data_IF_809556474822
#
_entry.id   IF_809556474822
#
_cell.length_a   1.000
_cell.length_b   1.000
_cell.length_c   1.000
_cell.angle_alpha   90.00
_cell.angle_beta   90.00
_cell.angle_gamma   90.00
#
_symmetry.space_group_name_H-M   'P 1'
#
loop_
_entity.id
_entity.type
_entity.pdbx_description
1 polymer ?
#
# COMPACT_ATOMS: atom_id res chain seq x y z
N UNK A 1 -30.67 -26.74 -8.29
CA UNK A 1 -31.39 -25.80 -7.61
C UNK A 1 -32.93 -26.29 -7.08
N UNK A 2 -33.52 -27.12 -7.35
CA UNK A 2 -34.66 -27.80 -7.34
C UNK A 2 -35.14 -28.45 -5.81
N UNK A 3 -33.93 -28.81 -5.54
CA UNK A 3 -33.86 -30.28 -4.41
C UNK A 3 -34.20 -30.40 -3.18
N UNK A 4 -34.42 -28.85 -2.88
CA UNK A 4 -34.04 -28.73 -1.07
C UNK A 4 -35.76 -28.02 -0.86
N UNK A 5 -36.21 -27.75 -1.63
CA UNK A 5 -37.40 -27.37 -1.02
C UNK A 5 -39.06 -28.00 -0.58
N UNK A 6 -38.56 -29.44 -1.52
CA UNK A 6 -39.29 -30.62 -1.11
C UNK A 6 -38.93 -30.86 0.72
N UNK A 7 -38.29 -30.67 0.96
CA UNK A 7 -37.72 -31.09 2.46
C UNK A 7 -38.55 -30.36 3.58
N UNK A 8 -39.06 -28.93 3.07
CA UNK A 8 -40.07 -28.42 3.96
C UNK A 8 -41.14 -28.76 4.56
N UNK A 9 -42.18 -29.68 4.01
CA UNK A 9 -43.06 -30.64 4.41
C UNK A 9 -43.09 -31.75 5.19
N UNK A 10 -41.91 -32.21 5.32
CA UNK A 10 -41.69 -33.51 5.78
C UNK A 10 -40.40 -33.95 6.51
N UNK A 11 -39.60 -32.75 6.85
CA UNK A 11 -39.14 -32.56 8.40
C UNK A 11 -38.85 -31.52 8.87
N UNK A 12 -38.80 -30.75 10.31
CA UNK A 12 -38.86 -29.98 10.77
C UNK A 12 -37.33 -29.15 10.65
N UNK A 13 -36.83 -29.25 9.25
CA UNK A 13 -35.54 -28.83 8.97
C UNK A 13 -35.49 -27.45 8.46
N UNK A 14 -35.97 -25.83 8.89
CA UNK A 14 -36.26 -24.99 8.64
C UNK A 14 -34.78 -24.16 8.27
N UNK A 15 -33.69 -25.26 8.28
CA UNK A 15 -32.63 -24.72 7.53
C UNK A 15 -32.43 -24.96 5.99
N UNK A 16 -33.26 -23.78 5.55
CA UNK A 16 -33.26 -23.84 3.91
C UNK A 16 -32.62 -23.13 3.44
N UNK A 17 -31.70 -21.81 3.88
CA UNK A 17 -31.04 -21.27 3.51
C UNK A 17 -29.68 -21.04 4.36
N UNK A 18 -28.97 -22.12 3.87
CA UNK A 18 -27.49 -21.80 3.91
C UNK A 18 -26.96 -20.41 3.35
N UNK A 19 -27.23 -19.69 4.32
CA UNK A 19 -26.68 -18.36 3.96
C UNK A 19 -25.26 -18.59 4.41
N UNK A 20 -24.23 -18.71 3.05
CA UNK A 20 -22.66 -18.52 3.82
C UNK A 20 -22.69 -17.71 4.26
N UNK A 21 -22.37 -18.51 5.68
CA UNK A 21 -21.66 -16.79 6.39
C UNK A 21 -20.80 -16.17 6.13
N UNK A 22 -20.44 -15.00 5.44
CA UNK A 22 -19.50 -14.33 5.06
C UNK A 22 -18.36 -14.63 6.19
N UNK A 23 -17.30 -14.71 6.09
CA UNK A 23 -16.28 -14.79 7.02
C UNK A 23 -16.31 -12.89 7.51
N UNK A 24 -16.43 -13.07 8.73
CA UNK A 24 -16.25 -11.83 9.00
C UNK A 24 -14.64 -11.03 8.39
N UNK A 25 -13.69 -12.09 7.64
CA UNK A 25 -12.92 -11.64 6.71
C UNK A 25 -12.88 -10.46 5.90
N UNK A 26 -12.59 -8.96 5.78
CA UNK A 26 -12.35 -8.17 4.84
C UNK A 26 -12.07 -8.78 3.36
N UNK A 27 -12.83 -8.87 2.63
CA UNK A 27 -12.64 -8.91 1.09
C UNK A 27 -11.75 -8.57 0.70
N UNK A 28 -11.47 -6.93 1.35
CA UNK A 28 -10.58 -5.96 0.46
C UNK A 28 -9.11 -5.86 1.41
N UNK A 29 -8.04 -6.21 1.09
CA UNK A 29 -6.82 -5.73 1.56
C UNK A 29 -6.17 -4.58 0.83
N UNK A 30 -5.43 -3.46 1.87
CA UNK A 30 -5.20 -1.91 1.22
C UNK A 30 -3.43 -1.97 1.70
N UNK A 31 -2.89 -1.32 0.44
CA UNK A 31 -1.08 -0.85 1.09
C UNK A 31 -1.35 0.63 0.85
N UNK A 32 -0.96 1.41 1.35
CA UNK A 32 -1.13 2.73 1.15
C UNK A 32 0.80 3.12 1.07
N UNK A 33 1.47 3.63 -0.16
CA UNK A 33 2.66 3.83 -0.41
C UNK A 33 3.01 5.47 -0.37
N UNK A 34 3.64 5.65 0.48
CA UNK A 34 3.59 7.51 1.06
C UNK A 34 4.86 7.66 -0.04
N UNK A 35 5.38 8.29 -0.84
CA UNK A 35 6.93 9.05 -1.57
C UNK A 35 7.39 9.92 -0.40
N UNK A 36 8.02 9.08 0.03
CA UNK A 36 9.08 9.90 1.14
C UNK A 36 10.51 10.93 0.54
N UNK A 37 10.21 11.61 -0.71
CA UNK A 37 11.19 11.95 -1.34
C UNK A 37 11.37 13.40 -1.22
N UNK A 38 12.93 13.85 -1.46
CA UNK A 38 12.86 15.41 -1.03
C UNK A 38 12.07 16.19 -1.79
N UNK A 39 11.51 16.33 -2.87
CA UNK A 39 10.24 17.01 -3.64
C UNK A 39 9.17 16.98 -2.40
N UNK A 40 9.14 16.31 -1.62
CA UNK A 40 7.59 16.25 -0.29
C UNK A 40 7.99 16.84 0.24
N UNK A 41 9.41 17.12 0.75
CA UNK A 41 10.17 18.07 2.01
C UNK A 41 8.91 19.37 2.40
N UNK A 42 8.37 19.84 1.48
CA UNK A 42 7.66 21.01 2.04
C UNK A 42 6.31 20.92 2.38
N UNK A 43 6.12 19.86 1.97
CA UNK A 43 4.51 19.38 2.08
C UNK A 43 4.25 18.06 3.01
N UNK A 44 5.12 17.92 3.88
CA UNK A 44 5.57 16.59 4.89
C UNK A 44 4.29 16.06 5.42
N UNK A 45 3.97 17.58 6.16
CA UNK A 45 2.71 17.15 7.28
C UNK A 45 1.32 16.92 6.33
N UNK A 46 1.34 17.43 4.82
CA UNK A 46 -0.07 17.11 4.41
C UNK A 46 -0.02 15.56 3.84
N UNK A 47 1.17 15.44 3.39
CA UNK A 47 1.48 14.01 2.81
C UNK A 47 1.29 12.29 4.33
N UNK A 48 1.40 13.28 5.25
CA UNK A 48 1.49 12.43 6.70
C UNK A 48 0.05 12.87 6.95
N UNK A 49 -0.60 13.54 7.28
CA UNK A 49 -1.96 14.29 7.19
C UNK A 49 -2.89 12.99 6.54
N UNK A 50 -2.60 13.32 4.88
CA UNK A 50 -3.55 12.26 3.96
C UNK A 50 -3.48 11.02 4.25
N UNK A 51 -2.11 10.72 4.48
CA UNK A 51 -1.60 9.07 4.70
C UNK A 51 -3.09 8.42 5.79
N UNK A 52 -2.54 9.41 6.78
CA UNK A 52 -3.43 9.69 8.37
C UNK A 52 -4.87 8.93 8.13
N UNK A 53 -5.53 10.44 7.22
CA UNK A 53 -7.02 10.36 7.56
C UNK A 53 -7.48 9.06 6.38
N UNK A 54 -6.30 8.29 5.60
CA UNK A 54 -6.90 7.27 4.87
C UNK A 54 -7.02 5.75 5.88
N UNK A 55 -5.68 5.86 6.87
CA UNK A 55 -5.53 4.62 7.19
C UNK A 55 -6.37 4.80 8.25
N UNK A 56 -7.37 5.73 8.79
CA UNK A 56 -8.14 5.88 10.18
C UNK A 56 -9.25 5.35 9.56
N UNK A 57 -9.65 5.80 8.16
CA UNK A 57 -10.57 5.53 7.91
C UNK A 57 -10.81 3.86 7.83
N UNK A 58 -9.77 2.98 6.71
CA UNK A 58 -9.64 2.16 6.61
C UNK A 58 -9.58 1.23 8.09
N UNK A 59 -9.04 1.88 9.03
CA UNK A 59 -9.67 1.24 10.60
C UNK A 59 -10.62 0.85 10.96
N UNK A 60 -11.84 2.43 10.72
CA UNK A 60 -13.18 2.45 11.50
C UNK A 60 -13.99 1.20 10.62
N UNK A 61 -13.57 1.26 9.03
CA UNK A 61 -13.96 0.00 7.68
C UNK A 61 -13.93 -1.37 8.36
N UNK A 62 -12.53 -1.47 9.09
CA UNK A 62 -12.29 -2.91 9.70
C UNK A 62 -11.57 -4.03 8.38
N UNK A 63 -11.00 -2.83 7.68
CA UNK A 63 -10.07 -3.32 6.22
C UNK A 63 -8.92 -2.98 6.66
N UNK A 64 -8.05 -4.49 6.80
CA UNK A 64 -6.58 -4.91 6.89
C UNK A 64 -5.92 -3.63 5.82
N UNK A 65 -4.99 -3.32 6.44
CA UNK A 65 -3.91 -2.43 5.43
C UNK A 65 -2.50 -1.88 6.32
N UNK A 66 -2.27 -1.79 5.43
CA UNK A 66 -0.24 -1.20 5.62
C UNK A 66 -0.12 -0.06 4.84
N UNK A 67 0.93 0.96 6.02
CA UNK A 67 0.75 1.96 4.87
C UNK A 67 2.63 2.38 5.43
N UNK A 68 3.41 2.44 4.19
CA UNK A 68 4.42 2.47 4.06
C UNK A 68 5.01 3.75 3.71
N UNK A 69 5.78 4.14 3.82
CA UNK A 69 6.95 5.71 2.78
C UNK A 69 7.83 4.56 1.91
N UNK A 70 8.36 5.41 0.90
CA UNK A 70 9.28 4.97 0.17
C UNK A 70 10.19 6.05 0.10
N UNK A 71 12.05 6.01 -0.40
CA UNK A 71 12.75 6.40 -1.14
C UNK A 71 13.94 5.83 -1.61
N UNK A 72 14.89 6.48 -2.55
CA UNK A 72 15.62 5.93 -2.62
C UNK A 72 16.81 6.71 -2.30
N UNK A 73 17.70 5.67 -1.65
CA UNK A 73 19.46 6.34 -0.71
C UNK A 73 20.46 5.47 -1.37
N UNK A 74 21.24 6.09 -1.78
CA UNK A 74 23.02 5.44 -2.24
C UNK A 74 22.42 4.31 -3.25
N UNK A 75 21.41 4.68 -3.87
CA UNK A 75 20.99 3.39 -4.87
C UNK A 75 20.39 2.51 -4.38
N UNK A 76 20.21 2.22 -3.14
CA UNK A 76 18.42 1.05 -2.56
C UNK A 76 17.34 1.79 -2.16
N UNK A 77 16.16 1.48 -2.57
CA UNK A 77 15.38 1.55 -2.51
C UNK A 77 15.10 1.17 -0.65
N UNK A 78 14.25 2.09 -0.12
CA UNK A 78 14.19 2.40 1.37
C UNK A 78 12.66 2.37 1.94
N UNK A 79 11.97 1.18 2.14
CA UNK A 79 10.36 1.00 2.46
C UNK A 79 10.61 1.21 3.94
N UNK A 80 9.97 2.23 4.52
CA UNK A 80 9.71 2.42 5.96
C UNK A 80 8.37 2.46 6.29
N UNK A 81 8.11 1.08 7.14
CA UNK A 81 6.67 0.56 7.58
C UNK A 81 6.10 1.64 8.75
N UNK A 82 5.62 2.06 8.84
CA UNK A 82 4.74 2.92 9.34
C UNK A 82 3.29 1.64 10.23
N UNK A 83 2.71 1.41 9.70
CA UNK A 83 1.65 0.35 10.15
C UNK A 83 1.99 -0.69 9.32
N UNK A 84 1.18 -2.02 10.05
CA UNK A 84 1.24 -2.84 9.42
C UNK A 84 -0.56 -3.80 9.27
N UNK A 85 -1.10 -4.49 8.83
CA UNK A 85 -2.34 -5.28 8.48
C UNK A 85 -2.63 -5.58 9.89
N UNK A 86 -1.94 -6.17 10.70
CA UNK A 86 -2.20 -6.61 11.61
C UNK A 86 -1.95 -5.81 13.37
N UNK A 87 -1.60 -4.99 13.11
CA UNK A 87 -1.36 -3.65 13.98
C UNK A 87 -2.59 -3.07 14.64
N UNK A 88 -2.87 -2.91 15.88
CA UNK A 88 -3.89 -1.90 16.06
C UNK A 88 -4.20 -0.41 15.71
N UNK A 89 -5.42 -0.09 16.07
CA UNK A 89 -5.69 1.53 15.37
C UNK A 89 -4.62 2.33 15.72
N UNK A 90 -4.43 2.04 17.33
CA UNK A 90 -3.48 3.35 17.63
C UNK A 90 -2.19 3.23 16.72
N UNK A 91 -1.99 2.28 15.89
CA UNK A 91 -0.19 2.43 15.64
C UNK A 91 -0.11 3.56 14.05
N UNK A 92 -2.08 3.60 14.04
CA UNK A 92 -1.84 5.35 12.85
C UNK A 92 -1.71 6.18 13.20
N UNK A 93 -1.24 6.64 14.52
CA UNK A 93 -0.02 8.11 14.59
C UNK A 93 0.78 7.83 14.00
N UNK A 94 1.96 6.55 13.85
CA UNK A 94 3.43 6.69 13.51
C UNK A 94 3.16 7.26 12.27
N UNK A 95 2.06 7.38 11.40
CA UNK A 95 2.20 7.81 10.49
C UNK A 95 3.00 9.57 10.46
N UNK A 96 2.71 10.03 11.57
CA UNK A 96 3.09 11.54 11.49
C UNK A 96 4.91 11.27 12.24
N UNK A 97 5.23 10.08 12.09
CA UNK A 97 6.69 10.14 12.06
C UNK A 97 7.32 10.21 10.50
N UNK A 98 6.85 10.28 9.42
CA UNK A 98 6.63 10.38 8.20
C UNK A 98 7.90 12.18 8.19
N UNK A 99 8.77 11.41 7.23
CA UNK A 99 9.77 12.37 6.69
C UNK A 99 10.31 12.30 5.29
N UNK A 100 10.59 13.28 4.30
CA UNK A 100 10.78 13.30 3.06
C UNK A 100 12.24 13.58 3.45
N UNK A 101 13.03 12.98 2.29
CA UNK A 101 14.47 12.69 2.17
C UNK A 101 14.72 12.25 1.10
N UNK A 102 16.03 12.22 0.37
CA UNK A 102 16.71 11.52 -0.34
C UNK A 102 16.08 11.52 -1.89
N UNK A 103 16.25 10.88 -2.59
CA UNK A 103 15.80 10.58 -3.84
C UNK A 103 14.48 9.40 -4.03
N UNK A 104 13.35 8.94 -4.72
CA UNK A 104 12.85 8.12 -5.50
C UNK A 104 13.43 7.36 -6.74
N UNK A 105 12.76 6.04 -6.36
CA UNK A 105 12.63 4.82 -7.48
C UNK A 105 11.13 4.29 -7.53
N UNK A 106 10.11 4.89 -7.86
CA UNK A 106 8.74 4.69 -7.83
C UNK A 106 9.06 3.23 -8.53
N UNK A 107 8.80 2.79 -9.32
CA UNK A 107 9.08 1.19 -9.96
C UNK A 107 9.20 0.33 -9.01
N UNK A 108 10.35 0.49 -8.36
CA UNK A 108 10.96 -0.69 -7.51
C UNK A 108 10.05 -0.49 -6.54
N UNK A 109 10.00 0.33 -6.02
CA UNK A 109 8.87 0.38 -5.01
C UNK A 109 7.70 -0.24 -5.18
N UNK A 110 6.92 0.15 -5.86
CA UNK A 110 5.88 -0.32 -6.22
C UNK A 110 5.90 -1.65 -6.57
N UNK A 111 6.82 -2.57 -7.38
CA UNK A 111 7.62 -3.84 -7.31
C UNK A 111 7.27 -4.30 -6.13
N UNK A 112 8.06 -3.73 -5.65
CA UNK A 112 8.06 -4.63 -4.21
C UNK A 112 6.87 -5.15 -3.23
N UNK A 113 5.89 -3.74 -3.15
CA UNK A 113 4.87 -3.58 -2.37
C UNK A 113 3.67 -4.37 -3.28
N UNK A 114 3.64 -4.64 -4.19
CA UNK A 114 2.61 -5.02 -5.21
C UNK A 114 3.06 -6.57 -5.04
N UNK A 115 4.39 -6.96 -5.00
CA UNK A 115 4.76 -8.61 -4.85
C UNK A 115 4.07 -8.86 -3.34
N UNK A 116 4.28 -8.36 -2.25
CA UNK A 116 4.27 -8.49 -0.82
C UNK A 116 2.51 -8.89 -0.87
N UNK A 117 1.79 -8.05 -1.46
CA UNK A 117 0.18 -7.60 -1.29
C UNK A 117 -0.32 -8.88 -2.25
N UNK A 118 0.29 -9.25 -3.42
CA UNK A 118 -0.20 -10.83 -4.12
C UNK A 118 -0.32 -11.56 -3.04
N UNK A 119 0.75 -12.11 -2.41
CA UNK A 119 0.60 -12.70 -0.99
C UNK A 119 -0.18 -12.81 -0.28
N UNK A 120 -1.35 -11.85 -0.18
CA UNK A 120 -2.16 -11.67 0.90
C UNK A 120 -3.46 -12.92 0.64
N UNK A 121 -4.04 -13.53 1.38
CA UNK A 121 -5.12 -14.14 0.97
C UNK A 121 -6.23 -13.70 0.31
N UNK A 122 -6.76 -12.48 0.61
CA UNK A 122 -7.94 -11.66 0.05
C UNK A 122 -7.99 -11.47 -1.02
N UNK A 123 -9.07 -11.58 -1.28
CA UNK A 123 -9.65 -11.82 -3.16
C UNK A 123 -9.53 -10.16 -3.63
N UNK A 124 -9.78 -9.01 -2.57
CA UNK A 124 -9.52 -7.80 -3.58
C UNK A 124 -8.17 -7.29 -2.47
N UNK A 125 -7.30 -6.61 -3.76
CA UNK A 125 -5.89 -6.25 -3.78
C UNK A 125 -6.10 -5.10 -4.16
N UNK A 126 -5.64 -3.68 -3.34
CA UNK A 126 -5.84 -2.25 -4.07
C UNK A 126 -4.62 -2.02 -3.35
N UNK A 127 -3.70 -1.07 -4.16
CA UNK A 127 -2.81 -0.13 -3.66
C UNK A 127 -2.93 1.16 -4.19
N UNK A 128 -3.23 2.39 -2.95
CA UNK A 128 -3.16 3.12 -3.00
C UNK A 128 -1.46 4.07 -2.99
N UNK A 129 -1.42 5.21 -4.36
CA UNK A 129 -0.29 5.66 -4.10
C UNK A 129 -0.45 7.32 -4.34
N UNK A 130 0.45 7.45 -2.83
CA UNK A 130 0.55 9.28 -2.77
C UNK A 130 2.19 9.62 -3.33
N UNK A 131 2.01 10.41 -3.84
CA UNK A 131 3.76 10.76 -5.21
C UNK A 131 2.93 11.77 -6.03
N UNK A 132 3.71 12.24 -6.30
CA UNK A 132 3.91 13.80 -7.12
C UNK A 132 3.87 13.07 -8.55
N UNK A 133 4.92 11.51 -8.94
CA UNK A 133 4.62 11.08 -10.17
C UNK A 133 6.05 11.35 -10.87
N UNK A 134 6.86 11.82 -10.17
CA UNK A 134 8.43 12.79 -10.71
C UNK A 134 10.37 11.47 -10.23
N UNK A 135 9.88 10.89 -10.82
CA UNK A 135 10.45 9.80 -9.89
C UNK A 135 11.84 10.47 -10.31
N UNK A 136 12.77 10.48 -9.42
CA UNK A 136 14.22 10.99 -9.72
C UNK A 136 15.27 10.13 -8.76
N UNK A 137 16.55 9.44 -9.02
CA UNK A 137 17.73 8.38 -8.49
C UNK A 137 18.79 8.77 -8.85
N UNK A 138 19.50 9.87 -8.08
CA UNK A 138 20.55 10.57 -8.52
C UNK A 138 21.79 9.59 -7.76
N UNK A 139 22.31 8.52 -8.30
CA UNK A 139 23.18 7.86 -7.97
C UNK A 139 23.96 8.51 -7.63
N UNK A 140 24.86 8.45 -6.49
CA UNK A 140 26.51 8.64 -6.18
C UNK A 140 27.22 7.57 -6.13
N UNK A 141 28.10 7.82 -7.49
CA UNK A 141 29.45 6.56 -7.35
C UNK A 141 29.80 6.32 -6.22
N UNK A 142 30.69 5.30 -5.83
CA UNK A 142 31.52 5.30 -4.97
C UNK A 142 33.04 6.32 -4.98
N UNK A 143 33.20 6.46 -6.12
CA UNK A 143 34.35 7.11 -6.53
C UNK A 143 34.47 8.86 -6.40
N UNK A 144 33.24 8.84 -5.38
CA UNK A 144 32.79 10.21 -5.14
C UNK A 144 32.72 11.31 -6.57
N UNK A 145 32.55 10.53 -7.61
CA UNK A 145 32.09 11.51 -8.94
C UNK A 145 30.34 11.77 -9.09
N UNK A 146 30.00 12.61 -9.25
CA UNK A 146 28.59 12.72 -9.68
C UNK A 146 28.55 12.79 -10.76
N UNK A 147 27.93 11.23 -11.13
CA UNK A 147 27.40 10.82 -12.42
C UNK A 147 25.60 11.48 -12.47
N UNK A 148 25.10 11.53 -13.69
CA UNK A 148 24.27 12.04 -14.29
C UNK A 148 23.37 11.04 -13.45
N UNK A 149 21.83 12.17 -13.09
CA UNK A 149 20.82 10.84 -12.96
C UNK A 149 20.40 9.82 -13.81
N UNK A 150 20.67 8.71 -13.53
CA UNK A 150 20.65 7.37 -14.24
C UNK A 150 19.17 7.44 -14.44
N UNK A 151 18.45 7.99 -13.65
CA UNK A 151 16.82 7.56 -13.35
C UNK A 151 16.09 9.27 -13.41
N UNK A 152 15.75 9.94 -14.12
CA UNK A 152 14.86 11.02 -14.59
C UNK A 152 14.30 11.62 -15.77
N UNK A 153 13.32 11.81 -15.06
CA UNK A 153 12.51 12.93 -16.53
C UNK A 153 11.73 11.46 -17.01
N UNK A 154 10.90 11.59 -18.56
CA UNK A 154 10.47 10.55 -18.96
C UNK A 154 10.82 8.97 -19.07
N UNK A 155 12.29 9.22 -19.18
CA UNK A 155 12.63 7.97 -18.94
C UNK A 155 12.25 7.25 -17.59
N UNK A 156 12.72 7.56 -16.70
CA UNK A 156 12.36 7.12 -15.23
C UNK A 156 10.72 6.63 -15.29
N UNK A 157 9.91 8.03 -15.61
CA UNK A 157 8.51 7.30 -15.97
C UNK A 157 8.08 6.15 -16.59
N UNK A 158 8.55 5.85 -17.40
CA UNK A 158 8.78 5.04 -18.60
C UNK A 158 9.48 3.68 -17.86
N UNK A 159 10.30 3.75 -16.97
CA UNK A 159 10.51 2.34 -16.39
C UNK A 159 9.81 2.43 -15.12
N UNK A 160 9.21 3.01 -14.73
CA UNK A 160 8.60 2.74 -13.71
C UNK A 160 6.99 2.16 -13.92
N UNK A 161 6.80 2.40 -15.15
CA UNK A 161 5.65 2.42 -15.91
C UNK A 161 5.84 0.51 -16.44
N UNK A 162 7.02 -0.07 -16.60
CA UNK A 162 7.61 -0.97 -17.47
C UNK A 162 8.03 -1.86 -16.10
N UNK A 163 8.40 -1.65 -15.26
CA UNK A 163 8.47 -2.46 -14.01
C UNK A 163 7.15 -2.86 -13.09
#
# INVERSE_FOLDING_TARGET
>A
MPNRLWKIGRTDDDKLFNRKKKSEDSQFVIDVLLDSSGSQAGRQAQVAAQGYIISEALSEAGIPHRVSGYCAFWGYTVLQRFRDYNDPKEADERIFQFRAYANNRDGLALKTVCSSLMERPEENKILIVLSDGKPCDMSIPRTGTLQPAVYEGEEAVKDTAYE
#
